data_IF_772450746190
#
_entry.id   IF_772450746190
#
_cell.length_a   1.000
_cell.length_b   1.000
_cell.length_c   1.000
_cell.angle_alpha   90.00
_cell.angle_beta   90.00
_cell.angle_gamma   90.00
#
_symmetry.space_group_name_H-M   'P 1'
#
loop_
_entity.id
_entity.type
_entity.pdbx_description
1 polymer ?
#
# COMPACT_ATOMS: atom_id res chain seq x y z
N UNK A 1 -11.34 -15.67 44.16
CA UNK A 1 -9.96 -16.37 43.38
C UNK A 1 -10.09 -15.67 42.09
N UNK A 2 -9.66 -14.46 41.88
CA UNK A 2 -9.50 -13.83 40.67
C UNK A 2 -8.12 -13.49 39.96
N UNK A 3 -7.31 -13.52 38.98
CA UNK A 3 -6.63 -12.76 38.30
C UNK A 3 -5.04 -14.42 38.70
N UNK A 4 -5.47 -14.89 38.18
CA UNK A 4 -4.54 -16.18 38.10
C UNK A 4 -4.62 -16.25 36.51
N UNK A 5 -3.32 -16.27 35.72
CA UNK A 5 -2.89 -15.98 34.34
C UNK A 5 -2.18 -17.42 33.96
N UNK A 6 -2.74 -18.14 33.08
CA UNK A 6 -2.63 -19.82 32.71
C UNK A 6 -1.51 -19.69 31.43
N UNK A 7 -0.27 -20.46 31.53
CA UNK A 7 0.28 -20.51 30.52
C UNK A 7 0.62 -20.96 29.86
N UNK A 8 0.64 -21.71 28.69
CA UNK A 8 0.59 -22.80 27.30
C UNK A 8 1.05 -23.87 28.02
N UNK A 9 2.31 -23.57 28.90
CA UNK A 9 3.23 -24.71 29.57
C UNK A 9 2.26 -25.14 30.95
N UNK A 10 0.91 -25.35 31.01
CA UNK A 10 0.57 -25.37 31.50
C UNK A 10 0.66 -24.73 33.34
N UNK A 11 1.72 -23.90 33.42
CA UNK A 11 2.09 -22.42 34.72
C UNK A 11 1.21 -21.98 35.16
N UNK A 12 0.97 -21.39 36.19
CA UNK A 12 -0.71 -20.52 36.82
C UNK A 12 0.52 -19.64 37.74
N UNK A 13 0.31 -18.60 37.41
CA UNK A 13 1.29 -17.23 37.99
C UNK A 13 -0.02 -16.62 38.63
N UNK A 14 -0.26 -15.67 39.57
CA UNK A 14 -0.68 -14.32 40.02
C UNK A 14 -0.49 -13.24 38.85
N UNK A 15 -1.39 -12.67 38.11
CA UNK A 15 -1.41 -11.40 37.48
C UNK A 15 -0.45 -10.34 38.34
N UNK A 16 0.35 -9.92 38.12
CA UNK A 16 1.32 -8.57 38.43
C UNK A 16 0.04 -8.03 38.95
N UNK A 17 0.83 -7.26 40.13
CA UNK A 17 -0.04 -5.67 40.13
C UNK A 17 -0.67 -4.86 39.20
N UNK A 18 -1.74 -3.96 39.13
CA UNK A 18 -1.54 -2.67 38.12
C UNK A 18 -0.46 -2.03 38.62
N UNK A 19 0.03 -1.77 37.04
CA UNK A 19 1.36 -0.50 37.43
C UNK A 19 1.18 0.58 37.07
N UNK A 20 -0.68 0.87 37.32
CA UNK A 20 -1.55 2.00 36.53
C UNK A 20 -0.69 3.18 36.98
N UNK A 21 -0.84 3.71 38.19
CA UNK A 21 -0.79 5.02 39.72
C UNK A 21 0.63 5.69 38.71
N UNK A 22 1.75 4.55 38.94
CA UNK A 22 3.25 4.47 38.53
C UNK A 22 3.28 5.18 37.08
N UNK A 23 2.69 4.31 35.60
CA UNK A 23 2.61 4.58 34.52
C UNK A 23 2.28 6.16 34.29
N UNK A 24 1.21 6.73 35.03
CA UNK A 24 0.47 7.58 35.01
C UNK A 24 1.14 8.88 35.99
N UNK A 25 2.15 8.55 37.15
CA UNK A 25 2.89 9.62 37.52
C UNK A 25 4.00 9.73 37.75
N UNK A 26 4.71 8.58 37.24
CA UNK A 26 6.72 8.72 37.02
C UNK A 26 7.05 9.64 36.27
N UNK A 27 7.90 10.26 36.57
CA UNK A 27 9.06 11.15 35.68
C UNK A 27 10.35 10.04 34.88
N UNK A 28 10.27 8.62 35.25
CA UNK A 28 10.98 7.38 34.47
C UNK A 28 10.30 7.53 33.15
N UNK A 29 8.64 6.93 33.22
CA UNK A 29 7.73 6.26 32.40
C UNK A 29 7.41 7.64 31.20
N UNK A 30 8.04 8.67 31.54
CA UNK A 30 7.67 9.97 30.23
C UNK A 30 7.73 9.65 28.99
N UNK A 31 8.81 8.85 28.64
CA UNK A 31 9.29 8.54 26.94
C UNK A 31 8.03 7.26 26.98
N UNK A 32 7.41 6.32 27.79
CA UNK A 32 6.54 5.15 27.69
C UNK A 32 5.41 5.28 27.50
N UNK A 33 5.11 6.75 28.15
CA UNK A 33 3.63 7.27 27.57
C UNK A 33 3.55 7.68 26.89
N UNK A 34 4.43 8.50 26.18
CA UNK A 34 4.67 9.28 24.27
C UNK A 34 4.43 8.20 24.13
N UNK A 35 5.53 6.95 24.07
CA UNK A 35 5.36 6.46 22.78
C UNK A 35 3.80 5.17 22.87
N UNK A 36 3.60 5.43 23.88
CA UNK A 36 2.08 4.96 23.95
C UNK A 36 0.92 5.54 23.51
N UNK A 37 0.97 6.76 23.82
CA UNK A 37 0.16 7.32 22.95
C UNK A 37 0.58 7.91 21.50
N UNK A 38 1.25 7.79 20.76
CA UNK A 38 1.60 8.18 19.54
C UNK A 38 0.78 6.44 18.76
N UNK A 39 1.78 4.73 20.10
CA UNK A 39 0.79 3.91 19.32
C UNK A 39 -0.43 3.65 19.39
N UNK A 40 -1.19 3.94 20.71
CA UNK A 40 -2.54 4.06 19.91
C UNK A 40 -3.29 5.12 18.97
N UNK A 41 -2.70 6.67 18.98
CA UNK A 41 -3.24 7.39 17.76
C UNK A 41 -2.92 6.32 16.51
N UNK A 42 -1.52 6.09 16.06
CA UNK A 42 -1.39 5.24 14.95
C UNK A 42 -2.35 4.01 14.56
N UNK A 43 -3.11 3.14 15.92
CA UNK A 43 -3.81 1.96 16.06
C UNK A 43 -5.29 2.30 16.15
N UNK A 44 -5.52 3.95 15.99
CA UNK A 44 -6.82 4.67 15.65
C UNK A 44 -6.85 5.13 14.01
N UNK A 45 -5.95 5.37 13.16
CA UNK A 45 -5.70 5.50 12.16
C UNK A 45 -5.78 4.57 11.62
N UNK A 46 -5.17 3.69 11.64
CA UNK A 46 -5.35 1.98 10.96
C UNK A 46 -6.90 1.61 11.11
N UNK A 47 -7.39 1.58 12.56
CA UNK A 47 -8.63 1.53 11.85
C UNK A 47 -9.50 2.03 11.65
N UNK A 48 -9.19 3.42 11.28
CA UNK A 48 -10.11 4.41 10.02
C UNK A 48 -10.48 3.99 8.93
N UNK A 49 -8.36 3.72 8.52
CA UNK A 49 -8.55 2.80 7.17
C UNK A 49 -9.29 1.64 6.76
N UNK A 50 -8.83 1.27 7.53
CA UNK A 50 -10.44 -0.63 7.67
C UNK A 50 -11.56 -0.65 7.86
N UNK A 51 -12.06 0.89 8.65
CA UNK A 51 -13.53 1.28 8.38
C UNK A 51 -14.11 1.81 7.29
N UNK A 52 -13.07 2.70 6.39
CA UNK A 52 -13.36 3.33 5.34
C UNK A 52 -13.02 2.12 4.34
N UNK A 53 -12.65 1.12 3.88
CA UNK A 53 -12.65 0.64 3.33
C UNK A 53 -13.28 -1.37 3.32
N UNK A 54 -14.01 -1.27 4.46
CA UNK A 54 -14.31 -2.18 5.11
C UNK A 54 -15.17 -3.44 4.03
N UNK A 55 -15.62 -2.85 3.54
CA UNK A 55 -16.45 -4.04 2.42
C UNK A 55 -15.79 -4.79 1.37
N UNK A 56 -14.79 -3.81 0.87
CA UNK A 56 -13.11 -4.48 0.41
C UNK A 56 -12.25 -5.40 1.04
N UNK A 57 -12.47 -5.34 2.52
CA UNK A 57 -11.18 -6.05 3.11
C UNK A 57 -11.86 -7.07 3.68
N UNK A 58 -13.42 -7.36 4.13
CA UNK A 58 -13.90 -8.60 4.27
C UNK A 58 -13.66 -9.76 3.61
N UNK A 59 -13.41 -9.66 2.49
CA UNK A 59 -13.07 -10.95 2.08
C UNK A 59 -11.48 -11.26 1.77
N UNK A 60 -10.78 -10.18 1.63
CA UNK A 60 -9.56 -10.01 1.19
C UNK A 60 -8.64 -9.97 2.35
N UNK A 61 -8.38 -10.51 3.47
CA UNK A 61 -7.40 -9.59 4.65
C UNK A 61 -6.87 -11.51 5.47
N UNK A 62 -5.62 -11.20 5.88
CA UNK A 62 -4.95 -12.39 6.43
C UNK A 62 -4.84 -11.73 7.96
N UNK A 63 -4.45 -12.76 8.54
CA UNK A 63 -4.78 -12.93 10.38
C UNK A 63 -3.77 -11.77 10.71
N UNK A 64 -2.20 -11.23 10.31
CA UNK A 64 -1.79 -10.69 10.45
C UNK A 64 -1.88 -8.60 9.90
N UNK A 65 -2.47 -8.52 9.08
CA UNK A 65 -2.69 -7.13 8.30
C UNK A 65 -2.89 -6.89 9.42
N UNK A 66 -3.69 -6.72 10.37
CA UNK A 66 -4.09 -5.65 11.40
C UNK A 66 -2.73 -5.28 12.53
N UNK A 67 -2.10 -5.77 12.35
CA UNK A 67 -0.34 -5.50 12.59
C UNK A 67 0.60 -4.80 11.68
N UNK A 68 0.24 -5.39 10.62
CA UNK A 68 1.22 -4.94 9.37
C UNK A 68 0.72 -3.26 9.08
N UNK A 69 -0.55 -3.34 8.96
CA UNK A 69 -1.08 -2.08 8.77
C UNK A 69 -0.65 -1.16 10.21
N UNK A 70 -0.74 -1.74 11.43
CA UNK A 70 -0.30 -0.72 12.60
C UNK A 70 0.81 0.13 12.38
N UNK A 71 2.07 -1.61 11.94
CA UNK A 71 3.24 -0.83 11.82
C UNK A 71 3.72 0.41 10.69
N UNK A 72 2.77 -0.10 9.83
CA UNK A 72 2.63 1.29 8.74
C UNK A 72 2.11 2.30 9.29
N UNK A 73 0.89 2.45 10.04
CA UNK A 73 0.82 3.26 10.29
C UNK A 73 1.58 4.27 11.41
N UNK A 74 2.14 3.41 12.07
CA UNK A 74 3.42 3.90 13.61
C UNK A 74 4.41 4.70 12.27
N UNK A 75 4.60 4.13 10.99
CA UNK A 75 6.17 4.43 10.36
C UNK A 75 5.00 6.11 10.01
N UNK A 76 4.33 6.18 9.81
CA UNK A 76 3.66 7.42 8.91
C UNK A 76 3.81 8.60 10.12
N UNK A 77 3.10 7.98 11.66
CA UNK A 77 3.03 8.98 12.37
C UNK A 77 4.29 9.93 12.80
N UNK A 78 5.42 9.11 12.76
CA UNK A 78 6.65 9.32 12.92
C UNK A 78 7.49 10.53 12.34
N UNK A 79 6.84 10.65 10.70
CA UNK A 79 6.70 11.84 10.04
C UNK A 79 6.18 13.06 10.40
N UNK A 80 5.23 13.11 11.52
CA UNK A 80 4.86 14.36 11.82
C UNK A 80 6.16 14.98 12.49
N UNK A 81 6.28 16.52 12.00
CA UNK A 81 7.59 17.05 12.27
C UNK A 81 7.23 18.38 13.17
N UNK A 82 5.60 18.63 13.00
CA UNK A 82 5.26 19.61 13.67
C UNK A 82 4.77 19.42 14.94
N UNK A 83 4.16 18.56 15.58
CA UNK A 83 4.03 17.58 16.84
C UNK A 83 4.97 17.95 17.92
N UNK A 84 4.79 17.79 18.54
CA UNK A 84 5.86 17.62 20.10
C UNK A 84 5.94 15.95 20.25
N UNK A 85 6.92 15.29 20.52
CA UNK A 85 6.97 13.90 21.06
C UNK A 85 5.81 13.02 22.06
N UNK A 86 5.10 12.46 21.53
CA UNK A 86 3.57 12.03 22.62
C UNK A 86 2.61 12.34 21.78
N UNK A 87 2.48 13.51 21.00
CA UNK A 87 1.62 14.23 20.53
C UNK A 87 1.56 14.11 18.90
N UNK A 88 2.43 13.46 18.19
CA UNK A 88 2.45 13.24 16.89
C UNK A 88 1.01 12.55 16.64
N UNK A 89 0.67 12.89 15.18
CA UNK A 89 -0.54 12.48 14.61
C UNK A 89 -0.62 12.15 13.17
N UNK A 90 -1.24 11.17 12.65
CA UNK A 90 -1.57 10.92 11.46
C UNK A 90 -1.79 12.27 10.38
N UNK A 91 -0.52 12.45 9.24
CA UNK A 91 -1.03 13.51 8.72
C UNK A 91 -0.67 13.14 7.11
N UNK A 92 -2.03 13.47 6.29
CA UNK A 92 -2.56 13.05 5.00
C UNK A 92 -1.56 12.84 4.20
N UNK A 93 -0.38 13.34 4.18
CA UNK A 93 0.11 14.28 2.93
C UNK A 93 1.46 13.25 3.70
N UNK A 94 1.76 12.61 4.48
CA UNK A 94 2.92 11.72 5.68
C UNK A 94 2.23 10.09 4.74
N UNK A 95 1.04 9.73 4.14
CA UNK A 95 0.90 8.92 4.16
C UNK A 95 0.80 7.87 2.73
N UNK A 96 1.92 8.57 2.05
CA UNK A 96 2.40 7.72 0.90
C UNK A 96 2.85 6.39 0.91
N UNK A 97 3.12 6.01 2.13
CA UNK A 97 3.64 4.32 2.57
C UNK A 97 2.62 3.46 2.60
N UNK A 98 1.46 3.95 2.16
CA UNK A 98 0.42 3.08 2.56
C UNK A 98 0.51 2.65 0.65
N UNK A 99 0.59 3.16 -0.28
CA UNK A 99 0.04 2.26 -1.65
C UNK A 99 1.40 1.53 -1.58
N UNK A 100 0.69 0.59 -2.80
CA UNK A 100 1.33 -1.02 -2.15
C UNK A 100 0.93 -1.98 -1.33
N UNK A 101 0.20 -1.43 0.01
CA UNK A 101 -0.27 -2.19 1.12
C UNK A 101 -0.79 -2.97 0.88
N UNK A 102 -0.42 -4.81 0.62
CA UNK A 102 -1.11 -5.66 0.14
C UNK A 102 -1.84 -6.69 1.87
N UNK A 103 -3.21 -6.37 1.95
CA UNK A 103 -3.92 -6.41 3.04
C UNK A 103 -4.23 -8.40 2.78
N UNK A 104 -3.59 -8.89 2.09
CA UNK A 104 -3.71 -10.61 2.13
C UNK A 104 -2.54 -11.16 1.49
N UNK A 105 -1.23 -10.89 2.18
CA UNK A 105 0.18 -11.64 1.70
C UNK A 105 0.05 -13.02 1.11
N UNK A 106 -0.92 -13.76 1.75
CA UNK A 106 -0.88 -15.28 1.25
C UNK A 106 -1.48 -15.21 -0.70
N UNK A 107 -2.20 -14.02 -1.13
CA UNK A 107 -2.64 -14.02 -2.23
C UNK A 107 -2.41 -12.24 -2.96
N UNK A 108 -1.45 -12.24 -3.44
CA UNK A 108 -1.01 -10.56 -3.78
C UNK A 108 -1.68 -10.41 -4.91
N UNK A 109 -2.07 -9.19 -5.17
CA UNK A 109 -2.37 -8.66 -6.25
C UNK A 109 -1.76 -9.05 -7.60
N UNK A 110 -0.76 -8.51 -7.63
CA UNK A 110 0.33 -8.79 -8.62
C UNK A 110 0.62 -10.69 -8.52
N UNK A 111 0.15 -11.28 -8.16
CA UNK A 111 -0.18 -12.87 -7.87
C UNK A 111 -1.14 -13.11 -8.76
N UNK A 112 -2.15 -12.72 -8.82
CA UNK A 112 -3.78 -12.97 -9.38
C UNK A 112 -3.68 -12.52 -10.37
N UNK A 113 -3.56 -10.95 -10.67
CA UNK A 113 -4.08 -9.91 -11.87
C UNK A 113 -2.71 -10.03 -12.89
N UNK A 114 -2.64 -10.37 -13.57
CA UNK A 114 -1.11 -9.61 -14.49
C UNK A 114 -1.41 -8.88 -15.89
N UNK A 115 -3.15 -8.39 -15.92
CA UNK A 115 -3.33 -7.61 -16.64
C UNK A 115 -3.05 -6.19 -16.44
N UNK A 116 -2.39 -5.37 -17.15
CA UNK A 116 -1.59 -4.04 -16.72
C UNK A 116 -3.31 -3.31 -16.41
N UNK A 117 -2.84 -2.08 -15.48
CA UNK A 117 -4.05 -1.38 -15.13
C UNK A 117 -3.11 0.26 -14.43
N UNK A 118 -4.23 0.61 -14.30
CA UNK A 118 -4.21 2.38 -14.00
C UNK A 118 -4.91 2.75 -13.12
N UNK A 119 -4.64 3.55 -12.18
CA UNK A 119 -5.81 3.86 -11.03
C UNK A 119 -5.43 5.77 -11.27
N UNK A 120 -6.10 6.55 -11.90
CA UNK A 120 -5.76 7.57 -11.94
C UNK A 120 -7.06 8.72 -11.36
N UNK A 121 -6.56 9.81 -10.55
CA UNK A 121 -7.48 10.90 -9.64
C UNK A 121 -7.85 11.98 -10.75
N UNK A 122 -9.19 12.58 -10.76
CA UNK A 122 -9.64 13.61 -11.61
C UNK A 122 -10.48 14.10 -10.52
N UNK A 123 -10.15 15.15 -9.41
CA UNK A 123 -11.08 15.82 -8.85
C UNK A 123 -11.73 14.98 -7.39
N UNK A 124 -12.98 14.98 -7.84
CA UNK A 124 -13.93 13.83 -6.78
C UNK A 124 -14.05 12.70 -7.31
N UNK A 125 -13.54 12.32 -8.48
CA UNK A 125 -13.23 10.89 -9.34
C UNK A 125 -12.34 10.52 -9.12
N UNK A 126 -11.78 8.70 -9.00
CA UNK A 126 -10.96 8.45 -9.29
C UNK A 126 -11.28 6.68 -10.71
N UNK A 127 -10.23 6.69 -11.24
CA UNK A 127 -10.66 5.82 -12.41
C UNK A 127 -9.63 4.51 -12.22
N UNK A 128 -10.28 3.69 -12.47
CA UNK A 128 -9.46 2.05 -12.45
C UNK A 128 -9.98 2.05 -14.29
N UNK A 129 -8.47 2.14 -14.90
CA UNK A 129 -8.63 1.41 -16.25
C UNK A 129 -7.64 0.49 -16.27
N UNK A 130 -8.52 -0.42 -17.15
CA UNK A 130 -7.48 -1.87 -17.53
C UNK A 130 -7.91 -1.61 -19.08
N UNK A 131 -6.84 -1.61 -20.12
CA UNK A 131 -6.81 -1.40 -21.20
C UNK A 131 -7.47 -2.47 -21.73
N UNK A 132 -7.03 -3.94 -21.91
CA UNK A 132 -7.16 -5.86 -21.87
C UNK A 132 -6.93 -5.97 -20.66
N UNK A 133 -8.26 -6.80 -20.66
CA UNK A 133 -8.33 -8.04 -19.94
C UNK A 133 -9.19 -9.78 -20.29
N UNK A 134 -8.28 -10.70 -20.22
CA UNK A 134 -8.20 -11.69 -20.66
C UNK A 134 -8.50 -12.90 -19.42
N UNK A 135 -9.71 -12.99 -18.75
CA UNK A 135 -9.43 -13.85 -17.57
C UNK A 135 -9.14 -15.20 -17.68
N UNK A 136 -8.65 -16.12 -19.07
CA UNK A 136 -8.24 -17.14 -18.79
C UNK A 136 -6.70 -17.03 -18.62
N UNK A 137 -6.07 -16.12 -18.73
CA UNK A 137 -4.34 -15.78 -18.67
C UNK A 137 -4.08 -15.04 -17.98
N UNK A 138 -5.36 -13.42 -17.69
CA UNK A 138 -4.64 -12.19 -16.72
C UNK A 138 -4.95 -12.98 -15.44
N UNK A 139 -5.87 -13.95 -15.23
CA UNK A 139 -6.41 -14.10 -13.87
C UNK A 139 -5.66 -15.22 -13.16
N UNK A 140 -4.84 -15.36 -12.37
CA UNK A 140 -4.52 -16.72 -11.15
C UNK A 140 -5.61 -16.83 -10.12
N UNK A 141 -6.26 -17.65 -10.79
CA UNK A 141 -7.78 -18.10 -9.96
C UNK A 141 -7.30 -19.07 -8.85
N UNK A 142 -8.50 -19.40 -7.90
CA UNK A 142 -7.93 -19.88 -6.51
C UNK A 142 -8.86 -21.58 -7.41
N UNK A 143 -8.50 -22.82 -6.89
CA UNK A 143 -9.13 -24.06 -7.49
C UNK A 143 -10.26 -23.95 -6.89
N UNK A 144 -10.72 -24.63 -7.92
CA UNK A 144 -12.50 -24.03 -7.89
C UNK A 144 -13.08 -23.00 -8.15
N UNK A 145 -12.59 -22.13 -8.15
CA UNK A 145 -12.97 -20.80 -8.99
C UNK A 145 -13.54 -20.75 -10.36
N UNK A 146 -15.13 -20.32 -10.36
CA UNK A 146 -15.61 -20.66 -11.95
C UNK A 146 -15.98 -19.22 -12.28
N UNK A 147 -15.74 -18.21 -11.94
CA UNK A 147 -15.79 -16.69 -11.46
C UNK A 147 -15.43 -16.19 -10.87
N UNK A 148 -15.41 -14.76 -11.33
CA UNK A 148 -14.31 -13.76 -10.78
C UNK A 148 -15.11 -12.14 -10.52
N UNK A 149 -14.85 -11.71 -9.45
CA UNK A 149 -15.68 -10.30 -9.90
C UNK A 149 -14.28 -8.79 -9.54
N UNK A 150 -13.98 -8.20 -9.72
CA UNK A 150 -13.21 -7.13 -9.85
C UNK A 150 -13.55 -6.19 -8.42
N UNK A 151 -12.72 -5.90 -7.83
CA UNK A 151 -13.14 -5.22 -6.43
C UNK A 151 -12.45 -3.63 -6.34
N UNK A 152 -13.24 -2.89 -6.93
CA UNK A 152 -12.67 -1.45 -7.00
C UNK A 152 -13.14 -1.04 -5.71
N UNK A 153 -12.59 -0.30 -4.74
CA UNK A 153 -12.97 0.68 -3.92
C UNK A 153 -12.45 2.10 -3.74
N UNK A 154 -12.59 2.98 -3.04
CA UNK A 154 -11.80 4.43 -3.14
C UNK A 154 -12.70 5.27 -1.91
N UNK A 155 -11.79 5.59 -0.96
CA UNK A 155 -12.28 6.15 0.43
C UNK A 155 -11.16 7.53 0.40
N UNK A 156 -12.12 8.59 1.24
CA UNK A 156 -11.35 10.06 1.86
C UNK A 156 -11.40 9.89 3.35
N UNK A 157 -10.22 9.89 3.83
CA UNK A 157 -10.02 9.98 4.97
C UNK A 157 -9.51 10.71 5.86
N UNK A 158 -9.93 11.49 6.96
CA UNK A 158 -9.42 12.93 7.72
C UNK A 158 -9.02 11.86 8.96
N UNK A 159 -7.75 12.01 8.86
CA UNK A 159 -7.30 11.39 10.24
C UNK A 159 -7.30 12.30 11.71
N UNK A 160 -7.23 13.50 11.43
CA UNK A 160 -7.62 14.41 12.88
C UNK A 160 -8.83 14.46 13.22
N UNK A 161 -9.88 14.69 12.21
CA UNK A 161 -11.37 14.78 12.33
C UNK A 161 -12.14 12.89 12.74
N UNK A 162 -11.39 12.43 12.52
CA UNK A 162 -11.70 10.45 12.68
C UNK A 162 -12.91 10.51 11.72
N UNK A 163 -12.51 10.82 10.50
CA UNK A 163 -13.89 10.77 9.88
C UNK A 163 -13.38 9.95 8.62
N UNK A 164 -14.01 9.34 7.64
CA UNK A 164 -13.86 8.95 6.69
C UNK A 164 -15.27 8.95 5.81
N UNK A 165 -15.25 8.70 4.30
CA UNK A 165 -16.35 8.99 3.14
C UNK A 165 -16.07 8.07 2.26
N UNK A 166 -16.51 7.06 2.22
CA UNK A 166 -16.66 5.82 0.96
C UNK A 166 -17.06 6.33 -0.22
N UNK A 167 -16.17 6.10 -1.37
CA UNK A 167 -17.31 6.47 -2.69
C UNK A 167 -17.88 5.67 -3.13
N UNK A 168 -18.71 6.19 -3.95
CA UNK A 168 -19.59 5.62 -4.72
C UNK A 168 -19.15 4.82 -6.33
N UNK A 169 -19.11 3.69 -6.64
CA UNK A 169 -18.77 2.74 -7.59
C UNK A 169 -19.57 2.91 -9.08
N UNK A 170 -19.66 3.50 -9.79
CA UNK A 170 -20.36 3.66 -10.94
C UNK A 170 -20.29 2.45 -11.52
N UNK A 171 -21.09 1.55 -11.97
CA UNK A 171 -21.34 0.62 -13.12
C UNK A 171 -20.32 -0.77 -12.56
N UNK A 172 -20.18 -1.15 -11.24
CA UNK A 172 -19.05 -1.90 -11.04
C UNK A 172 -19.54 -3.48 -11.99
N UNK A 173 -18.98 -4.07 -12.49
CA UNK A 173 -18.27 -5.20 -13.74
C UNK A 173 -19.41 -6.62 -13.04
N UNK A 174 -19.56 -6.56 -11.92
CA UNK A 174 -20.20 -7.14 -11.42
C UNK A 174 -19.72 -8.84 -11.55
N UNK A 175 -20.31 -10.09 -11.25
CA UNK A 175 -19.35 -11.35 -11.55
C UNK A 175 -19.22 -11.83 -12.63
N UNK A 176 -17.95 -11.92 -13.30
CA UNK A 176 -18.06 -12.73 -14.90
C UNK A 176 -17.74 -14.03 -14.80
N UNK A 177 -17.29 -14.47 -15.66
CA UNK A 177 -17.07 -16.17 -15.89
C UNK A 177 -15.58 -15.64 -16.19
N UNK A 178 -14.62 -16.38 -15.24
CA UNK A 178 -13.63 -16.83 -15.76
C UNK A 178 -12.38 -17.72 -17.81
N UNK A 179 -14.01 -18.55 -17.63
CA UNK A 179 -13.85 -18.60 -18.91
C UNK A 179 -14.80 -17.94 -20.15
N UNK A 180 -14.52 -16.75 -19.81
CA UNK A 180 -15.29 -15.42 -20.71
C UNK A 180 -14.56 -14.51 -21.66
N UNK A 181 -14.86 -14.99 -22.65
CA UNK A 181 -14.21 -13.64 -24.12
C UNK A 181 -13.07 -12.91 -22.94
N UNK A 182 -12.07 -12.50 -23.76
CA UNK A 182 -11.50 -11.24 -23.10
C UNK A 182 -12.40 -9.69 -23.59
N UNK A 183 -11.91 -8.65 -22.27
CA UNK A 183 -12.36 -7.33 -22.35
C UNK A 183 -11.37 -6.52 -23.01
N UNK A 184 -11.86 -5.12 -23.59
CA UNK A 184 -10.75 -4.04 -23.75
C UNK A 184 -11.75 -3.01 -23.05
N UNK A 185 -11.39 -1.87 -23.18
CA UNK A 185 -11.30 -0.99 -22.24
C UNK A 185 -12.24 -0.82 -20.94
N UNK A 186 -11.51 -1.69 -20.47
CA UNK A 186 -12.46 -2.38 -18.94
C UNK A 186 -11.90 -0.82 -18.08
N UNK A 187 -13.18 0.09 -17.60
CA UNK A 187 -13.54 1.32 -16.76
C UNK A 187 -13.98 0.82 -15.53
N UNK A 188 -14.02 1.35 -14.46
CA UNK A 188 -14.96 1.79 -13.11
C UNK A 188 -14.33 2.86 -12.45
N UNK A 189 -15.59 3.79 -12.45
CA UNK A 189 -14.85 5.36 -12.06
C UNK A 189 -15.42 5.16 -10.10
N UNK A 190 -14.68 5.62 -9.39
CA UNK A 190 -15.61 5.79 -8.11
C UNK A 190 -15.45 7.28 -7.92
N UNK A 191 -16.58 7.42 -6.96
CA UNK A 191 -17.46 9.47 -7.10
C UNK A 191 -17.47 9.49 -5.77
N UNK A 192 -16.60 10.45 -4.92
CA UNK A 192 -16.28 11.18 -3.76
C UNK A 192 -17.62 12.13 -3.91
N UNK A 193 -18.48 12.05 -2.78
CA UNK A 193 -19.48 13.34 -3.30
C UNK A 193 -18.76 15.05 -3.21
N UNK A 194 -18.20 14.92 -2.91
CA UNK A 194 -17.41 16.10 -2.71
C UNK A 194 -15.80 15.98 -3.03
N UNK A 195 -15.38 17.02 -3.94
CA UNK A 195 -13.42 17.32 -4.00
C UNK A 195 -12.77 17.04 -3.23
N UNK A 196 -12.06 16.33 -2.43
CA UNK A 196 -11.16 16.21 -1.19
C UNK A 196 -10.21 17.37 -1.03
N UNK A 197 -10.28 17.81 0.41
CA UNK A 197 -9.66 18.65 0.97
C UNK A 197 -8.05 18.03 1.06
N UNK A 198 -6.78 19.12 1.06
CA UNK A 198 -5.87 18.70 1.27
C UNK A 198 -5.74 18.37 3.35
N UNK A 199 -6.49 17.72 3.85
CA UNK A 199 -6.48 17.29 4.72
C UNK A 199 -6.85 16.08 4.85
N UNK A 200 -7.36 15.61 4.08
CA UNK A 200 -8.02 14.10 3.81
C UNK A 200 -6.69 13.44 2.84
N UNK A 201 -7.04 11.92 3.51
CA UNK A 201 -6.42 10.99 2.28
C UNK A 201 -7.38 10.67 1.55
N UNK A 202 -6.90 10.48 0.31
CA UNK A 202 -7.57 9.71 -0.78
C UNK A 202 -6.93 8.26 -0.89
N UNK A 203 -7.41 7.20 -0.23
CA UNK A 203 -6.80 5.72 -1.03
C UNK A 203 -7.77 5.07 -1.47
N UNK A 204 -7.58 4.64 -2.85
CA UNK A 204 -7.43 3.67 -3.55
C UNK A 204 -7.08 2.14 -3.88
N UNK A 205 -8.36 1.17 -3.51
CA UNK A 205 -7.79 -0.61 -3.42
C UNK A 205 -8.52 -0.92 -4.90
N UNK A 206 -7.45 -1.83 -5.22
CA UNK A 206 -7.80 -2.91 -5.99
C UNK A 206 -7.98 -4.41 -5.57
N UNK A 207 -8.34 -5.02 -5.93
CA UNK A 207 -8.39 -6.56 -5.71
C UNK A 207 -9.33 -7.27 -5.90
N UNK A 208 -9.46 -8.79 -5.62
CA UNK A 208 -10.75 -9.72 -6.66
C UNK A 208 -11.63 -10.67 -5.60
N UNK A 209 -12.59 -10.85 -6.09
CA UNK A 209 -13.22 -12.36 -5.19
C UNK A 209 -13.44 -12.98 -6.26
N UNK A 210 -13.70 -14.03 -5.98
CA UNK A 210 -13.71 -15.44 -6.46
C UNK A 210 -15.00 -16.25 -6.28
N UNK A 211 -15.05 -17.03 -7.20
CA UNK A 211 -17.16 -17.45 -6.76
C UNK A 211 -16.94 -19.32 -8.03
N UNK A 212 -17.72 -20.00 -6.92
CA UNK A 212 -18.21 -21.46 -7.62
C UNK A 212 -19.73 -21.30 -8.45
N UNK A 213 -19.64 -21.40 -9.44
CA UNK A 213 -21.07 -21.11 -9.73
C UNK A 213 -21.72 -22.96 -9.26
N UNK A 214 -22.84 -23.08 -8.82
CA UNK A 214 -23.15 -24.22 -8.51
C UNK A 214 -24.68 -24.22 -8.82
N UNK A 215 -25.81 -24.94 -9.60
CA UNK A 215 -27.30 -24.46 -10.13
C UNK A 215 -27.52 -23.50 -10.09
N UNK A 216 -26.46 -22.31 -11.05
CA UNK A 216 -26.84 -21.12 -11.57
C UNK A 216 -26.55 -20.07 -9.91
N UNK A 217 -26.27 -20.68 -9.05
CA UNK A 217 -26.03 -20.04 -7.69
C UNK A 217 -24.52 -19.64 -7.80
N UNK A 218 -24.22 -18.18 -7.45
CA UNK A 218 -22.55 -18.08 -6.84
C UNK A 218 -22.28 -18.05 -5.37
N UNK A 219 -21.89 -18.74 -5.39
CA UNK A 219 -20.89 -19.22 -4.07
C UNK A 219 -19.49 -18.55 -3.93
N UNK A 220 -19.22 -17.46 -3.10
CA UNK A 220 -18.17 -16.82 -2.54
C UNK A 220 -17.63 -17.83 -1.85
N UNK A 221 -15.88 -17.85 -2.48
CA UNK A 221 -14.51 -18.78 -2.47
C UNK A 221 -13.98 -18.09 -0.82
N UNK A 222 -14.97 -17.86 0.13
CA UNK A 222 -14.14 -16.47 0.83
C UNK A 222 -13.53 -17.56 2.04
N UNK A 223 -12.25 -17.78 1.77
CA UNK A 223 -11.18 -18.25 2.31
C UNK A 223 -10.56 -17.82 3.31
N UNK A 224 -10.72 -16.30 2.98
CA UNK A 224 -9.81 -15.36 3.38
C UNK A 224 -7.56 -16.09 2.74
N UNK A 225 -7.72 -16.88 2.26
CA UNK A 225 -6.45 -16.93 1.68
C UNK A 225 -6.31 -17.02 0.31
N UNK A 226 -7.31 -16.73 -0.37
CA UNK A 226 -6.98 -16.98 -1.78
C UNK A 226 -7.79 -14.57 -2.56
N UNK A 227 -8.38 -14.10 -1.69
CA UNK A 227 -8.74 -12.89 -2.31
C UNK A 227 -7.53 -11.64 -2.47
N UNK A 228 -7.24 -11.53 -3.36
CA UNK A 228 -6.13 -10.55 -2.93
C UNK A 228 -6.66 -8.53 -2.48
N UNK A 229 -6.30 -8.32 -2.33
CA UNK A 229 -6.65 -6.11 -2.18
C UNK A 229 -5.29 -5.99 -1.85
N UNK A 230 -4.92 -4.44 -2.86
CA UNK A 230 -3.69 -4.05 -2.51
C UNK A 230 -4.19 -2.25 -2.30
N UNK A 231 -3.71 -0.97 -1.95
CA UNK A 231 -3.51 -0.11 -2.12
C UNK A 231 -2.85 -0.06 -3.60
N UNK A 232 -3.49 0.88 -4.42
CA UNK A 232 -3.34 0.89 -5.51
C UNK A 232 -3.37 2.79 -6.01
N UNK A 233 -3.57 3.10 -5.36
CA UNK A 233 -3.76 4.88 -5.50
C UNK A 233 -3.73 5.10 -3.79
N UNK A 234 -2.57 6.61 -3.32
CA UNK A 234 -3.16 7.30 -2.67
C UNK A 234 -2.72 8.63 -3.35
N UNK A 235 -3.31 9.11 -2.51
CA UNK A 235 -3.25 11.56 -3.19
C UNK A 235 -2.14 11.87 -2.12
N UNK A 236 -1.54 11.03 -1.15
CA UNK A 236 -0.39 11.30 -0.30
C UNK A 236 1.06 11.44 -1.12
N UNK A 237 1.79 12.58 -1.64
CA UNK A 237 2.72 12.83 -2.25
C UNK A 237 4.21 12.08 -1.14
N UNK A 238 5.05 11.30 -1.89
CA UNK A 238 5.98 11.18 -1.12
C UNK A 238 6.89 12.66 -0.32
N UNK A 239 7.08 12.73 0.70
CA UNK A 239 7.24 14.20 1.21
C UNK A 239 8.94 14.08 0.78
N UNK A 240 9.20 15.03 0.12
CA UNK A 240 10.40 15.65 -0.50
C UNK A 240 11.09 16.38 0.45
N UNK A 241 11.72 16.02 1.78
CA UNK A 241 12.60 17.22 2.71
C UNK A 241 12.28 17.29 4.20
N UNK A 242 12.27 17.32 5.26
CA UNK A 242 12.09 18.05 6.21
C UNK A 242 12.76 17.44 7.58
N UNK A 243 13.87 17.30 7.95
CA UNK A 243 14.70 17.03 8.89
C UNK A 243 13.70 16.26 9.79
N UNK A 244 14.06 14.84 9.96
CA UNK A 244 14.04 14.02 10.67
C UNK A 244 13.55 12.54 10.36
N UNK A 245 14.79 11.54 10.56
CA UNK A 245 14.91 10.00 9.99
C UNK A 245 13.43 9.60 9.86
N UNK A 246 12.78 9.16 8.18
CA UNK A 246 11.77 8.43 8.41
C UNK A 246 11.77 8.41 6.82
N UNK A 247 12.42 8.28 6.03
CA UNK A 247 12.93 8.04 4.55
C UNK A 247 12.16 6.43 4.74
N UNK A 248 11.50 6.65 3.14
CA UNK A 248 11.28 4.99 2.44
C UNK A 248 12.90 4.85 2.51
N UNK A 249 13.36 3.62 3.29
CA UNK A 249 14.45 3.97 3.42
C UNK A 249 15.00 2.48 2.31
N UNK A 250 15.53 3.02 0.97
CA UNK A 250 16.49 2.52 -0.10
C UNK A 250 17.06 1.80 0.52
N UNK A 251 17.99 1.14 0.64
CA UNK A 251 19.22 -0.03 1.35
C UNK A 251 20.50 0.62 0.18
N UNK A 252 20.35 1.01 -1.27
CA UNK A 252 20.99 1.30 -1.94
C UNK A 252 20.76 2.66 -2.83
N UNK A 253 21.69 3.97 -3.01
CA UNK A 253 21.71 4.93 -3.50
C UNK A 253 22.94 4.98 -4.77
N UNK A 254 22.87 5.46 -6.26
CA UNK A 254 23.61 5.76 -7.07
C UNK A 254 23.49 7.30 -7.09
N UNK A 255 24.55 8.00 -7.45
CA UNK A 255 24.53 9.61 -7.97
C UNK A 255 25.02 9.53 -9.46
N UNK A 256 24.22 10.38 -10.14
CA UNK A 256 25.02 10.84 -11.54
C UNK A 256 26.22 11.54 -11.04
N UNK A 257 26.81 11.26 -12.20
CA UNK A 257 26.76 11.17 -13.54
C UNK A 257 26.81 9.83 -13.68
N UNK A 258 27.26 9.10 -13.54
CA UNK A 258 27.51 7.57 -13.43
C UNK A 258 28.21 6.75 -11.92
N UNK A 259 27.28 6.12 -12.05
CA UNK A 259 27.72 5.47 -10.26
C UNK A 259 26.58 3.81 -10.95
N UNK A 260 27.58 2.90 -9.64
CA UNK A 260 27.22 1.38 -10.05
C UNK A 260 27.36 0.66 -8.62
N UNK A 261 25.61 0.38 -8.61
CA UNK A 261 26.01 -1.02 -7.12
C UNK A 261 24.98 -1.59 -7.57
N UNK A 262 25.35 -3.24 -7.06
CA UNK A 262 24.32 -4.10 -7.16
C UNK A 262 23.24 -5.09 -8.20
N UNK A 263 24.30 -4.64 -9.14
CA UNK A 263 23.91 -4.82 -10.59
C UNK A 263 22.58 -3.67 -11.29
N UNK A 264 22.83 -2.99 -10.93
CA UNK A 264 22.30 -1.05 -11.24
C UNK A 264 23.06 -0.32 -11.39
N UNK A 265 23.33 0.24 -12.66
CA UNK A 265 24.07 1.12 -13.16
C UNK A 265 23.14 2.30 -13.50
N UNK A 266 23.80 4.00 -13.13
CA UNK A 266 22.86 5.11 -13.25
C UNK A 266 23.83 5.69 -14.44
N UNK A 267 23.10 6.46 -15.14
CA UNK A 267 23.48 7.20 -16.07
C UNK A 267 22.68 8.69 -16.08
N UNK A 268 22.65 9.70 -15.80
CA UNK A 268 22.30 10.51 -15.43
C UNK A 268 22.83 11.93 -15.05
N UNK A 269 22.25 13.16 -15.06
CA UNK A 269 22.78 14.52 -14.71
C UNK A 269 23.54 14.52 -13.41
N UNK A 270 24.57 15.06 -13.15
CA UNK A 270 25.52 15.40 -11.69
C UNK A 270 24.91 16.18 -10.63
N UNK A 271 24.45 15.28 -9.60
CA UNK A 271 23.59 15.76 -8.62
C UNK A 271 21.88 14.95 -8.75
N UNK A 272 22.01 13.87 -9.46
CA UNK A 272 20.57 13.43 -9.71
C UNK A 272 21.23 12.23 -8.69
N UNK A 273 19.89 11.52 -8.53
CA UNK A 273 20.13 10.59 -7.46
C UNK A 273 18.78 9.65 -7.43
N UNK A 274 19.64 8.35 -7.58
CA UNK A 274 18.68 7.55 -7.48
C UNK A 274 18.64 5.92 -6.56
N UNK A 275 17.60 5.46 -6.01
CA UNK A 275 17.34 5.00 -4.55
C UNK A 275 16.90 3.80 -4.92
N UNK A 276 17.19 2.85 -4.69
CA UNK A 276 16.27 0.95 -4.52
C UNK A 276 16.93 0.42 -3.50
N UNK A 277 16.31 -0.62 -3.46
CA UNK A 277 16.65 -1.75 -2.10
C UNK A 277 17.01 -3.07 -3.36
N UNK A 278 18.54 -3.51 -2.25
CA UNK A 278 19.58 -4.25 -3.27
C UNK A 278 18.48 -5.79 -3.31
N UNK A 279 18.43 -6.11 -4.55
CA UNK A 279 18.38 -7.92 -4.76
C UNK A 279 19.48 -8.94 -5.06
N UNK A 280 19.44 -9.59 -3.77
CA UNK A 280 20.69 -10.19 -3.62
C UNK A 280 21.13 -11.73 -4.57
N UNK A 281 19.48 -11.73 -4.93
CA UNK A 281 19.01 -13.16 -5.65
C UNK A 281 18.25 -13.11 -6.75
N UNK A 282 17.87 -14.03 -7.83
CA UNK A 282 17.24 -14.19 -8.45
C UNK A 282 17.68 -13.62 -10.41
N UNK A 283 16.96 -13.61 -11.12
CA UNK A 283 17.72 -13.06 -12.54
C UNK A 283 18.89 -12.51 -12.62
N UNK A 284 19.22 -12.82 -13.65
CA UNK A 284 20.46 -12.32 -13.61
C UNK A 284 20.89 -11.85 -15.25
N UNK A 285 19.59 -11.70 -16.10
CA UNK A 285 19.77 -11.10 -17.55
C UNK A 285 19.54 -9.89 -17.40
N UNK A 286 20.39 -8.95 -18.49
CA UNK A 286 20.53 -7.44 -18.89
C UNK A 286 19.44 -6.86 -19.02
N UNK A 287 19.16 -5.76 -18.70
CA UNK A 287 17.86 -4.98 -18.81
C UNK A 287 17.93 -3.64 -19.16
N UNK A 288 17.31 -2.94 -19.48
CA UNK A 288 17.51 -1.00 -19.57
C UNK A 288 15.87 -0.36 -19.10
N UNK A 289 16.68 0.83 -18.68
CA UNK A 289 15.28 1.62 -18.34
C UNK A 289 15.29 2.89 -18.45
N UNK A 290 14.79 3.84 -19.98
CA UNK A 290 14.87 5.37 -19.66
C UNK A 290 14.21 5.93 -19.40
N UNK A 291 14.17 7.03 -18.30
CA UNK A 291 13.81 7.81 -17.48
C UNK A 291 12.96 9.21 -17.78
N UNK A 292 12.33 9.63 -18.39
CA UNK A 292 11.87 10.73 -18.56
C UNK A 292 11.14 11.60 -17.80
N UNK A 293 11.23 12.45 -17.75
CA UNK A 293 10.06 13.51 -16.94
C UNK A 293 9.71 14.67 -18.12
N UNK A 294 8.70 14.93 -18.18
CA UNK A 294 7.99 15.78 -18.97
C UNK A 294 8.16 15.22 -20.32
N UNK A 295 8.25 14.10 -20.57
CA UNK A 295 8.28 13.82 -21.71
C UNK A 295 9.89 13.85 -22.38
N UNK A 296 11.17 14.17 -21.75
CA UNK A 296 12.54 14.03 -22.02
C UNK A 296 13.10 13.44 -21.76
N UNK A 297 13.68 12.61 -21.42
CA UNK A 297 14.71 11.72 -21.27
C UNK A 297 16.15 12.24 -20.36
N UNK A 298 15.90 12.04 -19.00
CA UNK A 298 17.27 12.55 -17.94
C UNK A 298 17.73 11.84 -17.68
N UNK A 299 17.74 10.07 -17.75
CA UNK A 299 18.57 9.50 -17.32
C UNK A 299 18.16 8.15 -18.19
N UNK A 300 19.27 7.10 -17.39
CA UNK A 300 19.41 5.94 -18.18
C UNK A 300 19.88 4.85 -17.33
N UNK A 301 18.98 3.94 -17.13
CA UNK A 301 19.46 3.12 -15.78
C UNK A 301 20.03 1.75 -16.51
N UNK A 302 20.63 0.80 -16.48
CA UNK A 302 20.73 -0.36 -16.74
C UNK A 302 20.70 -1.05 -15.47
N UNK A 303 20.21 -2.30 -15.67
CA UNK A 303 19.78 -2.96 -14.13
C UNK A 303 19.89 -4.77 -14.45
N UNK A 304 19.94 -5.50 -13.37
CA UNK A 304 19.61 -6.90 -14.03
C UNK A 304 18.23 -7.50 -14.09
N UNK A 305 17.17 -7.98 -14.76
CA UNK A 305 16.39 -8.56 -14.87
C UNK A 305 15.49 -8.74 -13.84
N UNK A 306 15.86 -9.34 -12.58
CA UNK A 306 15.30 -9.35 -11.34
C UNK A 306 14.85 -7.89 -10.65
N UNK A 307 15.23 -6.77 -10.54
CA UNK A 307 14.83 -5.67 -10.18
C UNK A 307 13.35 -5.36 -11.53
N UNK A 308 12.96 -5.64 -12.31
CA UNK A 308 11.92 -5.79 -12.97
C UNK A 308 10.39 -5.33 -12.26
N UNK A 309 10.06 -4.69 -12.42
CA UNK A 309 8.72 -4.31 -11.50
C UNK A 309 8.89 -3.76 -10.00
N UNK A 310 10.17 -3.76 -9.36
CA UNK A 310 10.94 -3.19 -8.18
C UNK A 310 10.22 -1.59 -8.28
N UNK A 311 10.06 -1.29 -6.83
CA UNK A 311 10.08 -0.02 -6.96
C UNK A 311 11.34 0.74 -6.50
N UNK A 312 11.82 1.78 -7.18
CA UNK A 312 12.67 2.70 -6.98
C UNK A 312 12.34 4.59 -7.13
N UNK A 313 12.92 5.26 -6.18
CA UNK A 313 13.18 6.64 -6.23
C UNK A 313 14.31 7.36 -7.34
N UNK A 314 13.94 8.49 -7.81
CA UNK A 314 14.95 9.00 -8.79
C UNK A 314 14.48 10.24 -8.71
N UNK A 315 15.90 11.23 -7.92
CA UNK A 315 15.48 12.92 -7.62
C UNK A 315 16.46 12.67 -8.90
N UNK A 316 15.63 14.37 -9.95
CA UNK A 316 16.07 15.02 -10.90
C UNK A 316 16.13 16.64 -10.44
N UNK A 317 17.00 17.60 -10.71
CA UNK A 317 16.58 18.59 -10.35
C UNK A 317 16.36 19.11 -9.05
N UNK A 318 16.28 18.39 -8.03
CA UNK A 318 15.56 18.05 -6.93
C UNK A 318 14.03 17.79 -6.62
N UNK A 319 13.81 17.16 -7.76
CA UNK A 319 12.27 16.78 -7.51
C UNK A 319 12.49 15.25 -7.56
N UNK A 320 11.70 14.88 -6.63
CA UNK A 320 11.82 13.13 -6.47
C UNK A 320 10.59 12.61 -6.64
N UNK A 321 11.18 11.37 -7.88
CA UNK A 321 10.12 10.66 -8.62
C UNK A 321 10.30 9.46 -8.07
N UNK A 322 9.01 8.45 -8.00
CA UNK A 322 8.93 7.09 -7.69
C UNK A 322 8.06 6.36 -8.87
N UNK A 323 8.88 4.91 -9.36
CA UNK A 323 8.46 4.04 -10.38
C UNK A 323 8.67 2.84 -10.09
N UNK A 324 8.26 2.06 -11.24
CA UNK A 324 8.94 0.62 -10.71
C UNK A 324 9.93 0.45 -12.03
N UNK A 325 11.16 -0.19 -11.81
CA UNK A 325 11.84 -0.91 -12.89
C UNK A 325 11.37 -1.77 -13.81
N UNK A 326 11.26 -0.75 -15.55
CA UNK A 326 10.74 -1.46 -16.80
C UNK A 326 11.47 -0.47 -17.82
N UNK A 327 11.12 -1.33 -19.52
CA UNK A 327 12.11 -0.72 -20.10
C UNK A 327 11.60 1.20 -20.03
N UNK A 328 10.83 1.64 -19.77
CA UNK A 328 10.49 3.12 -19.80
C UNK A 328 9.78 3.78 -18.99
N UNK A 329 10.45 4.69 -17.89
CA UNK A 329 9.05 5.67 -17.07
C UNK A 329 9.13 6.23 -17.48
N UNK A 330 8.25 7.66 -17.66
CA UNK A 330 7.76 8.72 -18.02
C UNK A 330 6.95 9.32 -16.23
N UNK A 331 7.57 10.34 -15.74
CA UNK A 331 7.20 11.23 -15.39
C UNK A 331 6.69 12.45 -15.19
#
# INVERSE_FOLDING_TARGET
>A
MGGLVFAKDGSVRQKPASNKATFTSSKSMVRVRENASEFGAAGSAGKLVRDALRTQIQAASDRYMVSRLSKVMKSIINLDAKSDRGMRQVVAANAASLLGFNFNLGAGLGQSLFSPYTVTPNGATVTLAIPSLNPTVDIAAPTGATHYEILFGVASVNFVAKTYISATVASPLGILPLTGAARTNVSQVATLPAAPTADELVIGVLGMNYYQQINGKFYPLNNNASNPLAVEYTSAVPVTGGGGSGNISYDTNLTGPNDNAQGVTLAASAGDLFKFDALTTGGSAPANMDILVGGAQVASVAYLDRYTGKAFSFTHAGVAHTGAFAATVNF
#
